data_IF_257828846048
#
_entry.id   IF_257828846048
#
_cell.length_a   1.000
_cell.length_b   1.000
_cell.length_c   1.000
_cell.angle_alpha   90.00
_cell.angle_beta   90.00
_cell.angle_gamma   90.00
#
_symmetry.space_group_name_H-M   'P 1'
#
loop_
_entity.id
_entity.type
_entity.pdbx_description
1 polymer ?
#
# COMPACT_ATOMS: atom_id res chain seq x y z
N UNK A 1 7.66 -5.57 -7.06
CA UNK A 1 7.45 -5.78 -5.90
C UNK A 1 6.54 -4.20 -5.20
N UNK A 2 5.60 -4.16 -4.73
CA UNK A 2 5.19 -3.09 -4.79
C UNK A 2 5.41 -2.38 -3.36
N UNK A 3 6.55 -1.20 -3.26
CA UNK A 3 6.78 -0.25 -2.27
C UNK A 3 5.85 0.78 -2.16
N UNK A 4 5.78 1.06 -0.43
CA UNK A 4 4.94 2.06 0.05
C UNK A 4 5.89 2.76 1.29
N UNK A 5 5.04 4.01 1.92
CA UNK A 5 5.67 4.60 2.97
C UNK A 5 4.52 4.31 3.99
N UNK A 6 5.50 3.34 4.91
CA UNK A 6 4.53 3.06 5.88
C UNK A 6 4.30 4.22 6.79
N UNK A 7 3.44 4.60 7.43
CA UNK A 7 3.37 5.85 8.32
C UNK A 7 3.81 5.39 9.88
N UNK A 8 3.65 4.31 9.82
CA UNK A 8 4.18 3.61 11.77
C UNK A 8 5.26 3.93 11.41
N UNK A 9 6.51 2.88 10.63
CA UNK A 9 7.56 3.06 10.65
C UNK A 9 8.34 4.14 10.15
N UNK A 10 7.80 5.02 9.55
CA UNK A 10 8.52 5.96 8.90
C UNK A 10 9.45 6.16 7.92
N UNK A 11 9.43 4.75 7.26
CA UNK A 11 10.07 4.21 6.12
C UNK A 11 9.35 3.50 5.04
N UNK A 12 9.49 3.95 3.39
CA UNK A 12 9.65 2.90 2.75
C UNK A 12 10.19 1.98 2.79
N UNK A 13 9.22 0.92 2.87
CA UNK A 13 8.75 -0.38 2.20
C UNK A 13 8.04 -1.48 1.77
N UNK A 14 8.48 -2.60 1.44
CA UNK A 14 7.88 -3.21 0.27
C UNK A 14 6.50 -3.52 0.81
N UNK A 15 5.33 -3.58 0.30
CA UNK A 15 4.34 -4.14 0.94
C UNK A 15 4.09 -5.37 0.83
N UNK A 16 3.41 -6.49 1.88
CA UNK A 16 3.53 -7.59 2.01
C UNK A 16 1.82 -7.84 1.38
N UNK A 17 1.44 -9.07 0.85
CA UNK A 17 0.68 -8.63 0.21
C UNK A 17 -0.31 -8.05 -0.52
N UNK A 18 0.64 -6.84 -1.28
CA UNK A 18 0.22 -6.20 -2.34
C UNK A 18 -0.67 -6.56 -3.42
N UNK A 19 -2.18 -6.47 -3.52
CA UNK A 19 -3.45 -6.52 -4.00
C UNK A 19 -4.15 -4.77 -4.80
N UNK A 20 -3.90 -5.29 -5.90
CA UNK A 20 -4.77 -4.23 -7.13
C UNK A 20 -6.23 -4.06 -6.33
N UNK A 21 -6.46 -2.96 -5.88
CA UNK A 21 -8.37 -2.54 -5.49
C UNK A 21 -8.47 -1.28 -6.05
N UNK A 22 -9.46 -1.49 -6.78
CA UNK A 22 -10.67 -0.38 -7.15
C UNK A 22 -11.01 0.80 -6.35
N UNK A 23 -10.81 1.73 -5.71
CA UNK A 23 -11.77 2.63 -5.00
C UNK A 23 -12.42 3.04 -5.48
N UNK A 24 -13.93 3.14 -5.08
CA UNK A 24 -15.20 3.78 -5.63
C UNK A 24 -15.46 5.15 -6.39
N UNK A 25 -13.97 5.87 -6.17
CA UNK A 25 -14.05 6.99 -6.84
C UNK A 25 -13.51 6.48 -8.37
N UNK A 26 -13.07 5.22 -8.42
CA UNK A 26 -12.87 4.82 -10.00
C UNK A 26 -10.92 4.73 -10.26
N UNK A 27 -10.42 5.39 -9.03
CA UNK A 27 -9.31 4.96 -8.85
C UNK A 27 -8.29 3.79 -8.63
N UNK A 28 -7.33 3.58 -9.75
CA UNK A 28 -6.75 2.34 -9.08
C UNK A 28 -5.27 2.38 -8.09
N UNK A 29 -6.10 1.62 -6.29
CA UNK A 29 -4.99 1.93 -5.35
C UNK A 29 -4.11 0.59 -5.51
N UNK A 30 -2.99 0.08 -4.84
CA UNK A 30 -2.67 -1.18 -4.31
C UNK A 30 -2.65 -0.90 -2.75
N UNK A 31 -3.32 -1.80 -2.43
CA UNK A 31 -3.40 -2.64 -0.64
C UNK A 31 -2.41 -3.16 -0.57
N UNK A 32 -1.81 -3.26 0.42
CA UNK A 32 -1.22 -4.15 1.34
C UNK A 32 -0.77 -4.29 2.84
N UNK A 33 0.09 -4.86 3.31
CA UNK A 33 0.71 -4.76 4.47
C UNK A 33 1.75 -4.44 4.72
N UNK A 34 2.31 -3.95 6.22
CA UNK A 34 2.95 -4.04 6.44
C UNK A 34 4.42 -4.89 7.10
N UNK A 35 5.09 -5.59 6.43
CA UNK A 35 5.74 -6.69 6.78
C UNK A 35 6.05 -6.07 8.24
N UNK A 36 6.70 -4.84 8.64
CA UNK A 36 7.14 -5.25 10.30
C UNK A 36 6.07 -4.66 11.34
N UNK A 37 5.27 -3.78 11.01
CA UNK A 37 3.92 -3.12 11.68
C UNK A 37 3.01 -3.87 11.44
N UNK A 38 2.47 -4.46 10.67
CA UNK A 38 1.26 -5.13 10.57
C UNK A 38 0.52 -4.08 9.90
N UNK A 39 0.59 -2.75 9.99
CA UNK A 39 -0.03 -1.79 9.16
C UNK A 39 -0.55 -2.01 8.03
N UNK A 40 -2.01 -1.64 7.57
CA UNK A 40 -2.20 -1.81 6.15
C UNK A 40 -1.99 -0.35 5.32
N UNK A 41 -0.89 -0.44 4.52
CA UNK A 41 -0.49 0.56 3.38
C UNK A 41 -1.55 0.13 2.20
N UNK A 42 -1.35 1.67 1.56
CA UNK A 42 -2.28 1.94 0.35
C UNK A 42 -1.30 2.78 -0.20
N UNK A 43 -1.06 2.78 -1.65
CA UNK A 43 -0.31 3.15 -2.96
C UNK A 43 -1.79 3.48 -4.19
N UNK A 44 -1.75 4.71 -4.11
CA UNK A 44 -2.61 5.14 -5.02
C UNK A 44 -1.95 5.09 -6.50
N UNK A 45 -2.07 4.14 -7.00
CA UNK A 45 -1.96 4.29 -8.62
C UNK A 45 -2.83 5.02 -9.29
N UNK A 46 -2.61 6.27 -8.95
CA UNK A 46 -3.43 7.81 -10.02
C UNK A 46 -2.85 7.69 -11.30
N UNK A 47 -4.14 7.30 -12.18
CA UNK A 47 -3.55 7.20 -13.66
C UNK A 47 -2.07 8.30 -13.92
#
# INVERSE_FOLDING_TARGET
>A
MTEAYCVKCKAKKEMKDAKEVTMKNGRKAMKGCCPSCGTGMYRIMGK
#
